data_IF_407675983033
#
_entry.id   IF_407675983033
#
_cell.length_a   1.000
_cell.length_b   1.000
_cell.length_c   1.000
_cell.angle_alpha   90.00
_cell.angle_beta   90.00
_cell.angle_gamma   90.00
#
_symmetry.space_group_name_H-M   'P 1'
#
loop_
_entity.id
_entity.type
_entity.pdbx_description
1 polymer ?
#
# COMPACT_ATOMS: atom_id res chain seq x y z
N UNK A 1 10.25 20.76 -8.74
CA UNK A 1 8.60 19.99 -8.48
C UNK A 1 8.81 18.74 -8.00
N UNK A 2 8.69 19.14 -6.76
CA UNK A 2 8.04 17.77 -5.30
C UNK A 2 6.95 17.73 -5.96
N UNK A 3 6.70 16.21 -5.46
CA UNK A 3 5.04 15.89 -5.60
C UNK A 3 4.06 17.19 -4.45
N UNK A 4 4.78 17.90 -3.47
CA UNK A 4 3.96 18.99 -2.58
C UNK A 4 3.94 20.55 -3.85
N UNK A 5 4.59 20.55 -4.52
CA UNK A 5 4.85 21.63 -5.22
C UNK A 5 3.90 21.24 -6.94
N UNK A 6 3.92 20.44 -6.95
CA UNK A 6 2.48 19.68 -8.38
C UNK A 6 1.42 19.71 -7.49
N UNK A 7 1.29 19.85 -6.60
CA UNK A 7 -0.30 19.76 -5.74
C UNK A 7 -1.01 21.31 -5.58
N UNK A 8 0.11 21.99 -4.88
CA UNK A 8 -0.08 23.75 -4.88
C UNK A 8 -0.22 23.87 -6.53
N UNK A 9 0.23 23.94 -6.98
CA UNK A 9 0.20 24.08 -8.66
C UNK A 9 -0.93 23.91 -9.34
N UNK A 10 -1.00 22.93 -9.15
CA UNK A 10 -2.48 22.18 -9.66
C UNK A 10 -3.88 22.70 -8.72
N UNK A 11 -3.42 22.88 -7.50
CA UNK A 11 -4.70 23.85 -6.70
C UNK A 11 -4.77 25.00 -7.48
N UNK A 12 -3.83 25.80 -7.41
CA UNK A 12 -3.44 27.22 -7.69
C UNK A 12 -4.69 27.29 -9.09
N UNK A 13 -3.83 26.48 -10.12
CA UNK A 13 -4.79 26.35 -11.58
C UNK A 13 -6.07 25.85 -11.55
N UNK A 14 -6.47 25.23 -10.85
CA UNK A 14 -8.22 24.73 -10.73
C UNK A 14 -8.78 25.60 -9.89
N UNK A 15 -8.19 26.80 -8.68
CA UNK A 15 -9.02 27.82 -8.27
C UNK A 15 -9.69 26.82 -6.61
N UNK A 16 -9.01 26.33 -6.38
CA UNK A 16 -9.50 25.28 -5.34
C UNK A 16 -8.40 25.84 -3.99
N UNK A 17 -9.21 26.40 -3.20
CA UNK A 17 -9.22 26.51 -1.61
C UNK A 17 -9.01 25.57 -0.80
N UNK A 18 -7.95 25.62 -0.29
CA UNK A 18 -7.06 24.60 0.74
C UNK A 18 -8.39 25.01 2.09
N UNK A 19 -8.65 23.74 3.07
CA UNK A 19 -9.17 24.02 3.66
C UNK A 19 -8.55 22.72 5.04
N UNK A 20 -8.76 23.59 6.88
CA UNK A 20 -8.20 23.16 7.40
C UNK A 20 -8.68 21.44 7.08
N UNK A 21 -7.87 20.32 7.52
CA UNK A 21 -8.00 19.00 7.22
C UNK A 21 -8.18 18.69 5.66
N UNK A 22 -8.16 19.63 4.73
CA UNK A 22 -8.13 18.84 3.60
C UNK A 22 -6.35 18.32 3.08
N UNK A 23 -6.34 17.02 3.61
CA UNK A 23 -5.22 16.53 3.06
C UNK A 23 -5.10 16.19 1.37
N UNK A 24 -4.61 17.76 0.91
CA UNK A 24 -4.27 16.91 -0.66
C UNK A 24 -2.73 16.04 -0.50
N UNK A 25 -3.22 14.83 -1.73
CA UNK A 25 -2.15 14.19 -2.16
C UNK A 25 -2.24 13.60 -3.46
N UNK A 26 -0.53 13.66 -3.82
CA UNK A 26 -0.77 13.24 -4.98
C UNK A 26 -0.66 11.43 -5.18
N UNK A 27 -1.10 10.85 -5.87
CA UNK A 27 -1.26 9.49 -6.46
C UNK A 27 -0.74 8.92 -7.56
N UNK A 28 0.26 7.62 -7.26
CA UNK A 28 0.81 7.04 -8.29
C UNK A 28 -0.56 6.27 -8.71
N UNK A 29 -1.39 6.24 -9.45
CA UNK A 29 -2.69 4.96 -10.05
C UNK A 29 -2.30 4.42 -10.93
N UNK A 30 -2.56 2.97 -10.52
CA UNK A 30 -2.47 2.17 -11.66
C UNK A 30 -3.52 1.06 -11.76
N UNK A 31 -4.20 1.72 -13.02
CA UNK A 31 -5.36 0.46 -13.39
C UNK A 31 -5.55 -0.76 -13.25
N UNK A 32 -4.78 -1.10 -14.13
CA UNK A 32 -4.50 -2.71 -14.26
C UNK A 32 -4.18 -3.40 -13.23
N UNK A 33 -3.53 -2.96 -12.05
CA UNK A 33 -3.09 -3.66 -10.87
C UNK A 33 -4.16 -3.36 -9.46
N UNK A 34 -5.18 -2.31 -10.22
CA UNK A 34 -6.37 -1.56 -9.27
C UNK A 34 -5.42 -1.00 -8.28
N UNK A 35 -4.62 -0.96 -8.18
CA UNK A 35 -3.61 -0.07 -6.99
C UNK A 35 -3.83 1.56 -7.05
N UNK A 36 -3.07 2.05 -6.10
CA UNK A 36 -2.59 3.65 -5.73
C UNK A 36 -1.52 3.57 -4.80
N UNK A 37 -0.81 4.42 -4.65
CA UNK A 37 0.38 4.61 -3.74
C UNK A 37 0.12 6.18 -3.62
N UNK A 38 0.25 6.82 -2.73
CA UNK A 38 0.66 8.21 -1.94
C UNK A 38 1.49 8.26 -2.25
N UNK A 39 2.59 9.63 -3.28
CA UNK A 39 3.73 10.03 -3.11
C UNK A 39 4.19 10.91 -1.82
N UNK A 40 5.59 10.33 -1.42
CA UNK A 40 5.86 11.40 -0.25
C UNK A 40 6.01 12.99 -0.67
N UNK A 41 5.56 13.71 -0.18
CA UNK A 41 5.32 14.94 -0.50
C UNK A 41 6.70 15.87 -1.13
N UNK A 42 8.10 15.35 -0.42
CA UNK A 42 9.57 15.61 -1.03
C UNK A 42 9.63 15.13 -2.17
N UNK A 43 8.93 13.95 -2.38
CA UNK A 43 9.26 13.28 -4.02
C UNK A 43 9.39 13.59 -5.51
N UNK A 44 10.43 14.19 -5.78
CA UNK A 44 10.49 14.42 -7.39
C UNK A 44 9.68 13.48 -8.29
N UNK A 45 8.69 14.25 -8.81
CA UNK A 45 7.41 14.16 -9.51
C UNK A 45 8.22 13.66 -10.81
N UNK A 46 8.97 14.03 -11.35
CA UNK A 46 9.45 14.00 -12.93
C UNK A 46 10.34 12.61 -13.24
N UNK A 47 10.78 12.23 -12.64
CA UNK A 47 11.44 10.28 -12.48
C UNK A 47 10.10 9.54 -12.17
N UNK A 48 9.21 9.97 -11.36
CA UNK A 48 8.23 8.71 -11.06
C UNK A 48 7.13 8.70 -12.85
N UNK A 49 6.46 9.87 -12.89
CA UNK A 49 6.34 10.17 -14.10
C UNK A 49 7.07 9.91 -15.65
N UNK A 50 8.22 9.79 -15.47
CA UNK A 50 9.09 8.87 -16.60
C UNK A 50 9.04 7.63 -16.56
N UNK A 51 8.67 7.30 -14.99
CA UNK A 51 8.68 5.79 -15.12
C UNK A 51 7.23 5.02 -15.11
N UNK A 52 6.78 5.82 -15.38
CA UNK A 52 4.73 5.49 -15.59
C UNK A 52 4.95 4.32 -16.53
N UNK A 53 4.39 2.73 -16.45
CA UNK A 53 3.94 2.90 -17.54
C UNK A 53 2.61 3.06 -17.99
N UNK A 54 2.21 2.09 -19.26
CA UNK A 54 0.87 2.70 -20.02
C UNK A 54 -0.30 2.92 -19.39
N UNK A 55 -0.73 1.91 -18.00
CA UNK A 55 -1.88 1.77 -17.31
C UNK A 55 -1.67 2.75 -15.92
N UNK A 56 -0.70 3.62 -15.86
CA UNK A 56 -0.22 4.26 -14.81
C UNK A 56 -0.35 5.91 -14.56
N UNK A 57 -0.91 6.59 -13.91
CA UNK A 57 -1.02 7.99 -14.25
C UNK A 57 -0.67 8.92 -12.95
N UNK A 58 -0.55 10.31 -12.86
CA UNK A 58 -0.49 10.32 -11.61
C UNK A 58 -1.84 11.63 -11.24
N UNK A 59 -2.66 11.05 -10.01
CA UNK A 59 -3.71 11.87 -9.64
C UNK A 59 -3.46 13.00 -8.24
N UNK A 60 -4.28 14.10 -8.65
CA UNK A 60 -3.87 15.40 -7.05
C UNK A 60 -5.71 15.18 -6.58
N UNK A 61 -5.54 14.26 -5.51
CA UNK A 61 -7.13 14.28 -4.82
C UNK A 61 -6.70 14.40 -3.56
N UNK A 62 -7.65 14.09 -2.50
CA UNK A 62 -7.70 14.61 -1.20
C UNK A 62 -7.56 12.89 -0.49
N UNK A 63 -6.57 12.99 0.34
CA UNK A 63 -6.48 11.57 1.19
C UNK A 63 -7.38 11.60 2.22
N UNK A 64 -8.20 10.53 2.33
CA UNK A 64 -9.93 10.30 3.54
C UNK A 64 -8.78 9.79 4.34
N UNK A 65 -7.89 9.02 4.73
CA UNK A 65 -7.35 8.23 5.67
C UNK A 65 -6.39 8.76 6.48
N UNK A 66 -6.16 10.19 5.83
CA UNK A 66 -4.82 10.92 6.22
C UNK A 66 -5.18 11.50 7.66
N UNK A 67 -6.19 11.97 8.24
CA UNK A 67 -6.37 12.15 9.25
C UNK A 67 -6.53 11.54 10.44
N UNK A 68 -6.73 10.11 10.31
CA UNK A 68 -6.89 8.74 10.99
C UNK A 68 -5.20 8.00 10.89
N UNK A 69 -4.43 8.28 10.04
CA UNK A 69 -3.08 7.70 9.84
C UNK A 69 -2.48 8.43 10.74
N UNK A 70 -2.41 10.45 10.47
CA UNK A 70 -1.62 10.95 11.45
C UNK A 70 -2.49 10.96 13.52
N UNK A 71 -3.35 10.58 13.56
CA UNK A 71 -4.02 10.18 14.40
C UNK A 71 -3.16 8.79 15.20
N UNK A 72 -2.75 7.80 14.81
CA UNK A 72 -2.57 6.84 14.35
C UNK A 72 -0.61 7.04 15.10
N UNK A 73 -0.71 7.61 14.13
CA UNK A 73 1.02 7.84 14.57
C UNK A 73 1.23 8.87 15.56
N UNK A 74 0.03 9.98 15.91
CA UNK A 74 0.12 10.62 17.38
C UNK A 74 0.21 9.98 18.66
N UNK A 75 -0.38 8.77 18.54
CA UNK A 75 -1.23 7.77 19.29
C UNK A 75 0.11 6.63 19.34
N UNK A 76 0.56 6.03 19.05
CA UNK A 76 1.39 5.05 18.97
C UNK A 76 2.66 5.55 19.66
N UNK A 77 2.90 4.61 20.52
CA UNK A 77 3.88 4.50 22.12
C UNK A 77 4.59 3.35 21.87
N UNK A 78 4.30 2.39 20.77
CA UNK A 78 4.73 1.35 20.11
C UNK A 78 5.51 1.16 18.87
N UNK A 79 6.77 0.65 18.70
CA UNK A 79 7.45 0.57 17.66
C UNK A 79 6.72 -0.76 16.24
N UNK A 80 6.23 -1.15 17.04
CA UNK A 80 5.54 -2.50 16.14
C UNK A 80 3.75 -2.71 16.17
N UNK A 81 2.98 -2.95 15.29
CA UNK A 81 2.11 -3.49 14.71
C UNK A 81 1.57 -4.78 14.31
N UNK A 82 0.91 -5.40 15.14
CA UNK A 82 0.61 -6.71 14.52
C UNK A 82 -1.46 -7.17 14.96
N UNK A 83 -1.51 -7.89 14.24
CA UNK A 83 -2.63 -8.39 14.13
C UNK A 83 -3.17 -9.37 12.90
N UNK A 84 -4.59 -10.07 13.34
CA UNK A 84 -4.77 -10.78 12.20
C UNK A 84 -4.79 -10.00 11.21
N UNK A 85 -4.72 -10.55 9.34
CA UNK A 85 -5.00 -10.13 8.16
C UNK A 85 -5.42 -11.19 6.88
N UNK A 86 -6.24 -10.67 6.47
CA UNK A 86 -6.72 -11.78 5.38
C UNK A 86 -5.99 -11.59 4.69
N UNK A 87 -4.89 -12.78 3.96
CA UNK A 87 -3.62 -13.06 3.30
C UNK A 87 -4.07 -14.34 2.06
N UNK A 88 -3.61 -13.65 1.24
CA UNK A 88 -3.16 -14.23 -0.08
C UNK A 88 -2.22 -14.02 -1.03
N UNK A 89 -1.57 -14.92 -1.70
CA UNK A 89 -0.51 -15.41 -2.24
C UNK A 89 -1.01 -15.67 -3.79
N UNK A 90 -0.13 -14.52 -5.02
CA UNK A 90 -0.40 -14.59 -6.12
C UNK A 90 0.84 -15.62 -7.15
N UNK A 91 0.07 -16.98 -7.14
CA UNK A 91 0.80 -17.94 -8.08
C UNK A 91 0.79 -17.76 -9.20
N UNK A 92 0.37 -16.81 -10.03
CA UNK A 92 0.16 -16.61 -11.46
C UNK A 92 1.54 -16.43 -12.10
N UNK A 93 2.50 -16.26 -11.18
CA UNK A 93 4.07 -15.73 -11.81
C UNK A 93 5.00 -17.62 -12.02
N UNK A 94 4.57 -17.95 -10.90
CA UNK A 94 5.41 -19.77 -10.53
C UNK A 94 5.02 -20.71 -11.91
N UNK A 95 4.21 -20.38 -13.05
CA UNK A 95 4.77 -21.46 -14.56
C UNK A 95 4.04 -22.49 -14.10
N UNK A 96 3.39 -23.28 -13.08
CA UNK A 96 2.40 -24.23 -12.50
C UNK A 96 1.06 -24.47 -13.76
N UNK A 97 1.17 -23.72 -15.38
CA UNK A 97 -0.45 -23.79 -15.51
C UNK A 97 -1.67 -24.98 -15.48
N UNK A 98 -2.09 -24.79 -14.09
CA UNK A 98 -2.92 -24.73 -13.54
C UNK A 98 -3.94 -23.91 -13.27
N UNK A 99 -4.58 -22.94 -13.69
CA UNK A 99 -5.29 -21.25 -14.18
C UNK A 99 -6.27 -21.35 -13.25
N UNK A 100 -6.31 -21.71 -11.76
CA UNK A 100 -7.07 -22.06 -10.33
C UNK A 100 -6.67 -20.83 -9.90
N UNK A 101 -7.22 -20.34 -8.86
CA UNK A 101 -6.51 -19.14 -8.03
C UNK A 101 -6.33 -20.54 -6.81
N UNK A 102 -4.67 -20.33 -6.76
CA UNK A 102 -4.36 -21.23 -5.88
C UNK A 102 -4.66 -21.00 -4.39
N UNK A 103 -5.64 -21.27 -3.91
CA UNK A 103 -6.04 -20.53 -2.05
C UNK A 103 -6.60 -19.33 -2.13
N UNK A 104 -7.89 -19.15 -1.84
CA UNK A 104 -8.80 -17.85 -1.48
C UNK A 104 -7.81 -17.55 -0.24
N UNK A 105 -8.48 -16.40 0.51
CA UNK A 105 -8.01 -15.53 1.28
C UNK A 105 -7.99 -16.36 3.02
N UNK A 106 -6.48 -16.17 3.43
CA UNK A 106 -6.44 -17.00 4.96
C UNK A 106 -6.50 -16.26 5.79
N UNK A 107 -6.90 -16.39 7.23
CA UNK A 107 -6.87 -15.12 8.21
C UNK A 107 -4.87 -15.41 8.54
N UNK A 108 -4.22 -14.83 8.71
CA UNK A 108 -3.07 -14.93 9.28
C UNK A 108 -2.49 -14.01 9.83
N UNK A 109 -1.53 -14.20 11.08
CA UNK A 109 -1.46 -13.20 12.26
C UNK A 109 0.26 -12.70 11.21
N UNK A 110 0.33 -11.06 11.54
CA UNK A 110 1.26 -10.50 10.96
C UNK A 110 1.56 -9.74 11.99
N UNK A 111 2.95 -9.23 12.22
CA UNK A 111 3.86 -8.49 12.82
C UNK A 111 4.26 -7.41 12.00
N UNK A 112 4.63 -6.28 12.70
CA UNK A 112 5.20 -5.07 11.68
C UNK A 112 5.94 -4.17 12.27
N UNK A 113 6.92 -4.13 12.04
CA UNK A 113 8.00 -3.17 13.15
C UNK A 113 8.90 -2.26 11.95
N UNK A 114 9.74 -1.37 12.19
CA UNK A 114 10.85 -0.22 11.50
C UNK A 114 11.67 -1.49 10.75
N UNK A 115 11.84 -2.73 11.02
CA UNK A 115 13.29 -3.45 10.53
C UNK A 115 12.23 -4.54 9.36
N UNK A 116 11.51 -4.77 9.53
CA UNK A 116 10.69 -6.09 8.69
C UNK A 116 9.18 -6.78 9.39
N UNK A 117 8.63 -7.24 8.53
CA UNK A 117 7.15 -7.55 8.49
C UNK A 117 7.17 -9.51 8.47
N UNK A 118 6.47 -9.79 10.07
CA UNK A 118 6.77 -10.91 10.51
C UNK A 118 5.34 -11.62 10.30
N UNK A 119 5.11 -13.14 9.36
CA UNK A 119 4.29 -13.68 9.37
C UNK A 119 4.29 -14.64 10.41
N UNK A 120 3.23 -15.10 11.28
CA UNK A 120 3.06 -16.12 12.30
C UNK A 120 2.28 -17.02 12.16
N UNK A 121 2.81 -18.45 12.09
CA UNK A 121 1.67 -19.14 12.42
C UNK A 121 1.81 -20.24 14.25
N UNK A 122 2.63 -20.74 14.36
CA UNK A 122 2.22 -20.63 15.97
C UNK A 122 4.14 -19.89 16.53
N UNK A 123 4.60 -20.39 15.65
CA UNK A 123 6.37 -19.67 15.58
C UNK A 123 6.36 -18.61 14.10
N UNK A 124 7.42 -17.76 14.45
CA UNK A 124 7.56 -16.78 12.85
C UNK A 124 8.13 -18.12 11.48
N UNK A 125 7.16 -17.77 11.07
CA UNK A 125 7.42 -19.05 9.67
C UNK A 125 8.07 -18.07 8.76
N UNK A 126 8.03 -16.84 8.35
CA UNK A 126 8.74 -16.03 7.35
C UNK A 126 8.93 -14.09 8.03
N UNK A 127 9.99 -14.20 7.61
CA UNK A 127 10.58 -12.45 8.22
C UNK A 127 11.08 -11.93 6.62
N UNK A 128 10.22 -10.60 6.42
CA UNK A 128 11.01 -10.12 5.35
C UNK A 128 11.25 -8.58 5.65
N UNK A 129 12.55 -7.85 5.10
CA UNK A 129 12.49 -6.59 5.15
C UNK A 129 11.74 -5.83 4.38
N UNK A 130 11.29 -4.67 5.44
CA UNK A 130 10.19 -3.51 5.15
C UNK A 130 10.87 -2.85 3.67
N UNK A 131 12.27 -2.79 3.38
CA UNK A 131 12.93 -2.13 2.48
C UNK A 131 12.94 -2.80 1.20
N UNK A 132 12.52 -4.11 1.34
CA UNK A 132 12.21 -4.66 0.46
C UNK A 132 10.93 -4.92 -0.25
N UNK A 133 10.02 -4.51 0.45
CA UNK A 133 8.29 -4.60 0.40
C UNK A 133 7.95 -3.30 -0.20
N UNK A 134 7.41 -3.16 -1.81
CA UNK A 134 6.28 -2.46 -1.83
C UNK A 134 5.06 -2.59 -1.43
N UNK A 135 4.25 -1.73 -0.87
CA UNK A 135 3.04 -1.57 -0.16
C UNK A 135 2.10 -0.64 -1.29
N UNK A 136 1.30 -0.79 -1.64
CA UNK A 136 0.35 -0.34 -2.34
C UNK A 136 -1.13 -0.18 -2.35
N UNK A 137 -1.76 0.91 -2.43
CA UNK A 137 -3.28 0.69 -1.29
C UNK A 137 -4.40 -0.10 -2.77
N UNK A 138 -4.96 -0.91 -2.24
CA UNK A 138 -6.18 -1.57 -3.44
C UNK A 138 -5.45 -3.25 -3.61
N UNK A 139 -7.01 -4.13 -3.46
CA UNK A 139 -6.96 -5.33 -3.92
C UNK A 139 -7.94 -5.98 -5.52
N UNK A 140 -6.85 -6.25 -6.19
CA UNK A 140 -7.84 -6.11 -7.61
C UNK A 140 -9.43 -7.52 -7.28
N UNK A 141 -10.41 -6.45 -7.64
CA UNK A 141 -11.82 -7.50 -7.85
C UNK A 141 -11.60 -8.84 -7.93
N UNK A 142 -10.77 -9.33 -9.29
CA UNK A 142 -11.15 -9.99 -9.93
C UNK A 142 -10.34 -11.53 -8.93
N UNK A 143 -10.17 -10.87 -7.46
CA UNK A 143 -9.50 -11.99 -6.79
C UNK A 143 -11.06 -11.99 -5.79
N UNK A 144 -12.06 -11.52 -5.58
CA UNK A 144 -13.37 -11.55 -4.51
C UNK A 144 -12.71 -11.33 -3.40
N UNK A 145 -11.71 -10.19 -3.45
CA UNK A 145 -12.07 -10.44 -1.56
C UNK A 145 -12.91 -10.08 -0.72
N UNK A 146 -13.13 -10.62 0.48
CA UNK A 146 -14.35 -10.28 1.21
C UNK A 146 -14.88 -8.66 1.57
N UNK A 147 -13.55 -8.26 1.37
CA UNK A 147 -13.60 -6.79 2.21
C UNK A 147 -13.03 -5.61 1.30
N UNK A 148 -13.09 -4.58 0.78
CA UNK A 148 -12.38 -3.90 -0.30
C UNK A 148 -11.05 -2.97 0.60
N UNK A 149 -10.89 -3.16 1.82
CA UNK A 149 -9.69 -2.53 2.54
C UNK A 149 -8.40 -3.46 2.67
N UNK A 150 -7.80 -3.19 1.57
CA UNK A 150 -6.68 -3.91 1.56
C UNK A 150 -5.52 -3.39 0.57
N UNK A 151 -4.21 -3.89 0.95
CA UNK A 151 -3.29 -3.59 -0.41
C UNK A 151 -2.46 -4.19 -1.16
N UNK A 152 -2.25 -4.26 -1.31
CA UNK A 152 -1.30 -5.15 -2.52
C UNK A 152 0.17 -4.92 -2.16
N UNK A 153 1.08 -6.34 -1.90
CA UNK A 153 2.44 -6.31 -1.84
C UNK A 153 3.30 -6.68 -2.32
N UNK A 154 4.29 -5.93 -2.77
CA UNK A 154 4.86 -6.90 -3.65
C UNK A 154 6.07 -6.64 -3.47
N UNK A 155 7.42 -8.22 -2.82
CA UNK A 155 8.33 -8.38 -2.43
C UNK A 155 9.06 -8.36 -3.79
N UNK A 156 10.62 -7.82 -3.80
CA UNK A 156 11.55 -7.71 -4.71
C UNK A 156 12.36 -8.36 -4.20
N UNK A 157 13.01 -9.76 -4.76
CA UNK A 157 14.29 -10.39 -4.23
C UNK A 157 15.51 -10.17 -5.07
N UNK A 158 16.86 -10.38 -4.83
CA UNK A 158 18.04 -9.74 -5.23
C UNK A 158 18.13 -10.52 -6.98
N UNK A 159 17.01 -11.80 -6.97
CA UNK A 159 17.08 -12.45 -7.98
C UNK A 159 16.50 -11.68 -9.37
N UNK A 160 15.56 -10.73 -9.06
CA UNK A 160 14.62 -9.73 -9.53
C UNK A 160 12.97 -10.61 -9.55
N UNK A 161 12.70 -11.88 -9.51
CA UNK A 161 11.95 -12.42 -8.59
C UNK A 161 10.91 -11.67 -7.86
N UNK A 162 9.75 -11.40 -8.36
CA UNK A 162 8.54 -10.69 -7.69
C UNK A 162 7.61 -11.10 -7.30
N UNK A 163 7.41 -12.22 -5.56
CA UNK A 163 6.46 -12.20 -5.35
C UNK A 163 5.21 -11.17 -4.88
N UNK A 164 4.11 -11.44 -4.69
CA UNK A 164 2.83 -10.47 -4.89
C UNK A 164 1.85 -11.24 -3.85
N UNK A 165 1.76 -10.78 -2.70
CA UNK A 165 0.87 -10.69 -2.38
C UNK A 165 -0.45 -9.66 -1.85
N UNK A 166 -1.93 -10.31 -1.46
CA UNK A 166 -3.22 -9.13 -1.23
C UNK A 166 -2.79 -9.51 0.01
N UNK A 167 -3.68 -8.29 1.24
CA UNK A 167 -3.78 -8.03 2.03
C UNK A 167 -4.94 -7.75 2.46
N UNK A 168 -5.77 -8.09 3.38
CA UNK A 168 -7.39 -7.41 3.57
C UNK A 168 -7.31 -7.32 4.84
N UNK A 169 -7.73 -6.19 5.57
CA UNK A 169 -8.08 -6.02 6.76
C UNK A 169 -9.28 -5.56 7.00
N UNK A 170 -9.28 -6.13 8.39
CA UNK A 170 -10.71 -7.07 8.84
C UNK A 170 -11.50 -5.35 8.85
N UNK A 171 -11.23 -4.43 8.93
CA UNK A 171 -12.02 -2.83 9.85
C UNK A 171 -11.64 -2.06 8.67
N UNK A 172 -12.27 -0.70 8.16
CA UNK A 172 -11.65 0.39 7.77
C UNK A 172 -11.01 1.24 8.58
N UNK A 173 -10.97 1.00 9.67
CA UNK A 173 -10.39 1.69 10.77
C UNK A 173 -8.10 0.90 10.91
N UNK A 174 -8.40 -0.38 10.55
CA UNK A 174 -7.00 -1.36 10.95
C UNK A 174 -6.09 -0.84 9.16
N UNK A 175 -6.81 -0.07 8.14
CA UNK A 175 -6.02 0.30 7.14
C UNK A 175 -4.87 0.91 7.23
N UNK A 176 -5.49 2.64 7.51
CA UNK A 176 -4.48 3.53 7.79
C UNK A 176 -3.16 3.09 8.78
N UNK A 177 -3.97 2.11 9.74
CA UNK A 177 -2.91 2.03 10.94
C UNK A 177 -1.70 1.05 10.44
N UNK A 178 -2.19 -0.28 9.82
CA UNK A 178 -0.88 -0.88 9.16
C UNK A 178 -0.56 -0.20 7.69
N UNK A 179 -1.42 0.59 6.98
CA UNK A 179 -0.76 1.48 6.11
C UNK A 179 0.72 2.38 6.58
N UNK A 180 0.31 3.38 7.63
CA UNK A 180 0.96 3.95 8.39
C UNK A 180 2.62 3.54 8.66
N UNK A 181 2.29 1.82 9.52
CA UNK A 181 3.36 1.56 9.82
C UNK A 181 4.33 0.97 8.25
N UNK A 182 3.76 0.63 7.94
CA UNK A 182 4.79 0.55 6.67
C UNK A 182 4.89 1.77 5.63
N UNK A 183 4.53 3.14 5.48
CA UNK A 183 5.13 4.25 5.45
C UNK A 183 6.62 4.26 6.03
N UNK A 184 6.05 4.34 7.05
CA UNK A 184 7.14 5.08 8.26
C UNK A 184 7.45 4.66 9.14
N UNK A 185 7.92 2.66 8.37
CA UNK A 185 8.95 2.02 8.87
C UNK A 185 10.41 2.35 8.68
#
# INVERSE_FOLDING_TARGET
MTAEELILEILDCRNVSIREKDYWTCFEVNERKETELPLHFLGKVLPILHGLGIDSYLVVKKYQSMEATLQYLASHVGETKHGMIKFREDHSLLGLGLGLPSGGFQDRYFSLNSSCLRLYSHRPEKEWPVKSLKVSLGVKKKLQPSICWGFTMVHKTEKHEKQKWYLCCETQMELPEWFATFLFA
#
